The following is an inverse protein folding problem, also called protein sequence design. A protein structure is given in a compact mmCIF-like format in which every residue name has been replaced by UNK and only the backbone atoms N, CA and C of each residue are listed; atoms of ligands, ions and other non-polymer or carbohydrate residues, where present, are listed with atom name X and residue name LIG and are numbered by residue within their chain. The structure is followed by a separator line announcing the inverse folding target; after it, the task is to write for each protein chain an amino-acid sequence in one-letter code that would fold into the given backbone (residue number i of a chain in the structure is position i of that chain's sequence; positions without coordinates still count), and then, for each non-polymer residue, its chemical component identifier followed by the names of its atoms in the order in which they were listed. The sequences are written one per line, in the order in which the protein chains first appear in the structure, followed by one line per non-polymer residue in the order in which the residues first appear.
data_IF_525412728265
#
_entry.id   IF_525412728265
#
_cell.length_a   1.000
_cell.length_b   1.000
_cell.length_c   1.000
_cell.angle_alpha   90.00
_cell.angle_beta   90.00
_cell.angle_gamma   90.00
#
_symmetry.space_group_name_H-M   'P 1'
#
loop_
_entity.id
_entity.type
_entity.pdbx_description
1 polymer ?
#
# COMPACT_ATOMS: atom_id res chain seq x y z
N UNK A 1 41.53 -15.83 6.59
CA UNK A 1 40.34 -15.66 6.80
C UNK A 1 39.32 -14.59 7.72
N UNK A 2 38.59 -13.96 7.42
CA UNK A 2 37.94 -12.38 7.58
C UNK A 2 37.29 -13.62 8.43
N UNK A 3 37.64 -13.04 10.11
CA UNK A 3 36.60 -13.05 11.10
C UNK A 3 34.97 -12.92 10.75
N UNK A 4 33.87 -13.26 11.73
CA UNK A 4 32.91 -12.58 11.24
C UNK A 4 32.48 -11.11 11.62
N UNK A 5 33.33 -10.94 12.91
CA UNK A 5 33.32 -9.98 13.75
C UNK A 5 33.75 -8.84 12.58
N UNK A 6 34.42 -8.93 12.14
CA UNK A 6 35.23 -7.63 10.80
C UNK A 6 34.10 -7.91 9.68
N UNK A 7 33.28 -8.97 9.53
CA UNK A 7 31.84 -8.54 8.66
C UNK A 7 31.05 -8.27 8.77
N UNK A 8 30.63 -7.89 10.30
CA UNK A 8 29.67 -7.65 11.04
C UNK A 8 29.91 -6.03 11.00
N UNK A 9 30.88 -6.04 11.56
CA UNK A 9 31.59 -4.53 11.51
C UNK A 9 31.52 -3.26 10.33
N UNK A 10 31.99 -4.07 9.15
CA UNK A 10 31.70 -3.78 7.94
C UNK A 10 30.65 -3.71 6.90
N UNK A 11 29.58 -4.97 7.84
CA UNK A 11 28.17 -4.63 7.14
C UNK A 11 27.23 -3.33 7.99
N UNK A 12 27.60 -2.86 9.12
CA UNK A 12 27.36 -1.99 9.41
C UNK A 12 27.42 -0.31 9.01
N UNK A 13 27.89 -0.12 8.36
CA UNK A 13 28.55 0.97 7.26
C UNK A 13 27.63 0.76 6.19
N UNK A 14 26.69 0.17 5.61
CA UNK A 14 26.00 0.30 5.02
C UNK A 14 24.70 1.00 5.38
N UNK A 15 24.61 2.05 5.02
CA UNK A 15 23.64 2.98 5.63
C UNK A 15 22.04 3.19 4.58
N UNK A 16 20.84 2.77 4.87
CA UNK A 16 20.29 3.16 3.95
C UNK A 16 19.45 4.43 4.09
N UNK A 17 19.25 5.31 3.09
CA UNK A 17 18.51 6.87 3.34
C UNK A 17 17.39 6.57 4.30
N UNK A 18 17.21 7.15 4.77
CA UNK A 18 15.65 7.93 5.46
C UNK A 18 14.42 7.81 4.91
N UNK A 19 14.81 8.17 3.44
CA UNK A 19 13.54 8.62 3.03
C UNK A 19 13.16 7.26 2.08
N UNK A 20 14.32 6.69 1.87
CA UNK A 20 13.92 5.16 1.16
C UNK A 20 13.24 4.06 2.36
N UNK A 21 13.82 4.04 3.58
CA UNK A 21 12.81 3.55 4.31
C UNK A 21 11.84 4.23 4.54
N UNK A 22 10.99 5.54 4.67
CA UNK A 22 10.32 6.11 4.91
C UNK A 22 9.18 5.40 4.12
N UNK A 23 9.52 5.75 3.01
CA UNK A 23 8.76 4.96 1.40
C UNK A 23 8.38 3.57 1.66
N UNK A 24 8.95 2.78 2.00
CA UNK A 24 9.09 1.40 2.34
C UNK A 24 7.92 0.76 2.85
N UNK A 25 8.62 1.65 4.80
CA UNK A 25 7.23 1.59 5.60
C UNK A 25 5.61 2.24 5.09
N UNK A 26 5.96 3.35 4.55
CA UNK A 26 4.66 3.78 4.00
C UNK A 26 4.07 2.99 3.38
N UNK A 27 4.39 2.68 1.98
CA UNK A 27 3.66 0.94 1.52
C UNK A 27 3.49 -0.12 1.71
N UNK A 28 4.24 -0.25 2.97
CA UNK A 28 3.52 -1.40 3.60
C UNK A 28 2.22 -1.13 4.77
N UNK A 29 2.38 0.26 5.33
CA UNK A 29 1.22 0.72 6.20
C UNK A 29 0.24 1.01 4.90
N UNK A 30 -0.03 1.88 3.47
CA UNK A 30 -1.03 2.28 3.29
C UNK A 30 -1.67 0.66 2.44
N UNK A 31 -0.86 -0.29 2.23
CA UNK A 31 -1.05 -1.83 1.63
C UNK A 31 -1.80 -2.62 2.42
N UNK A 32 -1.29 -2.50 4.49
CA UNK A 32 -2.34 -2.80 5.20
C UNK A 32 -3.71 -1.95 5.34
N UNK A 33 -3.47 -1.12 5.14
CA UNK A 33 -4.82 -0.51 5.68
C UNK A 33 -5.75 -0.62 3.99
N UNK A 34 -5.39 -0.47 3.18
CA UNK A 34 -6.36 -1.35 1.82
C UNK A 34 -6.83 -2.84 1.60
N UNK A 35 -5.96 -3.53 2.29
CA UNK A 35 -6.25 -4.57 2.82
C UNK A 35 -7.26 -4.93 3.89
N UNK A 36 -7.16 -4.22 4.97
CA UNK A 36 -8.08 -4.04 6.08
C UNK A 36 -9.55 -3.79 5.55
N UNK A 37 -9.42 -2.90 4.61
CA UNK A 37 -10.86 -2.38 4.02
C UNK A 37 -11.68 -3.18 3.18
N UNK A 38 -10.57 -4.05 2.39
CA UNK A 38 -11.55 -4.56 1.08
C UNK A 38 -11.95 -6.21 2.49
N UNK A 39 -11.10 -6.56 3.38
CA UNK A 39 -11.31 -8.01 4.01
C UNK A 39 -12.68 -7.19 4.71
N UNK A 40 -12.89 -6.08 5.54
CA UNK A 40 -14.40 -5.60 6.02
C UNK A 40 -15.66 -5.83 4.76
N UNK A 41 -15.25 -5.43 3.74
CA UNK A 41 -16.32 -5.50 2.27
C UNK A 41 -16.58 -6.82 2.10
N UNK A 42 -15.41 -7.62 2.17
CA UNK A 42 -15.51 -9.34 1.55
C UNK A 42 -16.18 -10.04 2.60
N UNK A 43 -16.14 -9.34 3.68
CA UNK A 43 -16.25 -10.30 4.58
C UNK A 43 -18.11 -10.21 4.77
N UNK A 44 -18.58 -8.58 4.65
CA UNK A 44 -20.07 -8.57 4.32
C UNK A 44 -21.02 -8.39 3.17
N UNK A 45 -20.00 -9.14 2.08
CA UNK A 45 -20.95 -9.03 1.04
C UNK A 45 -22.07 -9.71 0.85
N UNK A 46 -22.13 -11.00 1.09
CA UNK A 46 -22.80 -11.94 0.96
C UNK A 46 -24.23 -11.45 2.09
N UNK A 47 -24.08 -10.78 2.98
CA UNK A 47 -25.10 -10.40 3.89
C UNK A 47 -25.94 -8.90 3.64
N UNK A 48 -25.63 -8.17 2.10
CA UNK A 48 -25.88 -7.04 1.52
C UNK A 48 -26.87 -7.22 0.69
N UNK A 49 -27.70 -6.19 0.75
CA UNK A 49 -29.08 -6.44 -1.00
C UNK A 49 -28.35 -6.27 -2.14
N UNK A 50 -28.73 -6.87 -3.24
CA UNK A 50 -28.48 -7.21 -4.36
C UNK A 50 -27.51 -5.55 -5.06
N UNK A 51 -28.54 -4.82 -4.58
CA UNK A 51 -28.09 -3.23 -5.03
C UNK A 51 -26.25 -2.82 -4.31
N UNK A 52 -26.57 -3.50 -2.92
CA UNK A 52 -25.30 -2.82 -2.26
C UNK A 52 -24.14 -4.27 -2.47
N UNK A 53 -24.59 -5.16 -2.88
CA UNK A 53 -23.50 -6.12 -3.34
C UNK A 53 -22.73 -5.50 -4.49
N UNK A 54 -23.82 -5.02 -5.41
CA UNK A 54 -23.20 -4.61 -6.74
C UNK A 54 -21.74 -3.09 -6.27
N UNK A 55 -22.24 -2.07 -5.81
CA UNK A 55 -21.46 -1.58 -5.52
C UNK A 55 -20.25 -1.89 -4.50
N UNK A 56 -20.35 -3.11 -3.91
CA UNK A 56 -19.39 -3.56 -3.43
C UNK A 56 -18.45 -4.25 -4.25
N UNK A 57 -18.44 -5.10 -5.23
CA UNK A 57 -17.77 -5.54 -6.17
C UNK A 57 -16.85 -4.61 -6.51
N UNK A 58 -17.81 -3.37 -7.19
CA UNK A 58 -16.59 -2.53 -7.55
C UNK A 58 -15.77 -1.53 -6.52
N UNK A 59 -15.95 -1.29 -5.25
CA UNK A 59 -15.28 -1.32 -4.50
C UNK A 59 -14.08 -1.55 -3.95
N UNK A 60 -14.40 -3.31 -3.61
CA UNK A 60 -13.16 -4.59 -3.94
C UNK A 60 -12.44 -4.33 -5.48
N UNK A 61 -13.08 -4.20 -6.33
CA UNK A 61 -12.05 -3.58 -7.34
C UNK A 61 -11.10 -2.84 -7.57
N UNK A 62 -11.21 -1.60 -7.42
CA UNK A 62 -11.40 -0.08 -6.98
C UNK A 62 -9.41 -0.80 -6.03
N UNK A 63 -10.33 -1.24 -5.00
CA UNK A 63 -9.44 -1.57 -3.68
C UNK A 63 -7.78 -2.44 -4.15
N UNK A 64 -8.46 -3.16 -5.43
CA UNK A 64 -7.42 -4.98 -5.49
C UNK A 64 -6.24 -3.87 -6.73
N UNK A 65 -7.09 -3.25 -7.46
CA UNK A 65 -6.34 -1.98 -8.42
C UNK A 65 -5.47 -1.31 -7.62
N UNK A 66 -5.62 -0.36 -6.60
CA UNK A 66 -5.08 0.01 -5.13
C UNK A 66 -3.92 -0.42 -4.82
N UNK A 67 -3.96 -1.63 -4.53
CA UNK A 67 -3.40 -2.47 -4.11
C UNK A 67 -2.34 -3.45 -4.84
N UNK A 68 -2.03 -3.46 -6.38
CA UNK A 68 -1.50 -3.51 -7.37
C UNK A 68 -0.39 -2.60 -7.55
N UNK A 69 -1.23 -1.31 -7.46
CA UNK A 69 0.03 0.16 -7.42
C UNK A 69 0.83 0.21 -6.59
N UNK A 70 0.62 0.12 -5.30
CA UNK A 70 1.41 -0.11 -4.17
C UNK A 70 2.57 -1.50 -4.29
N UNK A 71 1.94 -2.24 -4.90
CA UNK A 71 2.77 -3.49 -4.83
C UNK A 71 3.82 -3.09 -5.80
N UNK A 72 3.30 -2.72 -6.75
CA UNK A 72 4.25 -1.79 -7.88
C UNK A 72 5.58 -0.81 -7.28
N UNK A 73 5.05 0.01 -6.42
CA UNK A 73 6.25 1.01 -5.83
C UNK A 73 6.80 0.52 -5.32
N UNK A 74 6.19 -0.19 -4.10
CA UNK A 74 6.95 -1.23 -3.22
C UNK A 74 8.48 -1.56 -4.19
N UNK A 75 7.70 -2.48 -5.40
CA UNK A 75 8.41 -3.61 -6.19
C UNK A 75 9.77 -2.93 -6.28
N UNK A 76 9.65 -1.30 -7.04
CA UNK A 76 10.81 -0.29 -7.44
C UNK A 76 11.95 0.04 -6.28
N UNK A 77 11.34 0.21 -4.98
CA UNK A 77 11.95 0.62 -3.71
C UNK A 77 12.76 -0.44 -3.34
N UNK A 78 12.32 -1.72 -3.59
CA UNK A 78 12.65 -2.99 -3.01
C UNK A 78 14.39 -3.20 -3.72
N UNK A 79 13.87 -2.78 -5.32
CA UNK A 79 15.09 -2.74 -6.14
C UNK A 79 16.28 -1.99 -6.01
N UNK A 80 15.54 -0.93 -5.74
CA UNK A 80 16.69 0.32 -5.70
C UNK A 80 17.76 -0.19 -4.48
N UNK A 81 16.98 -0.89 -3.18
CA UNK A 81 17.45 -1.13 -2.13
C UNK A 81 18.47 -2.30 -2.43
N UNK A 82 17.93 -2.93 -3.37
CA UNK A 82 19.18 -4.07 -3.74
C UNK A 82 20.32 -3.93 -4.50
N UNK A 83 20.35 -2.96 -4.95
CA UNK A 83 21.19 -2.26 -6.41
C UNK A 83 22.47 -1.94 -5.07
N UNK A 84 21.67 -0.75 -4.01
CA UNK A 84 22.08 -0.11 -3.58
C UNK A 84 23.48 -0.90 -2.63
N UNK A 85 22.54 -2.49 -1.92
CA UNK A 85 23.38 -3.37 -1.58
C UNK A 85 24.15 -3.92 -2.11
N UNK A 86 24.00 -4.44 -3.09
CA UNK A 86 25.23 -5.14 -4.32
C UNK A 86 26.30 -4.66 -4.26
N UNK A 87 25.79 -3.01 -4.47
CA UNK A 87 27.53 -2.04 -5.16
C UNK A 87 27.94 -1.82 -3.69
N UNK A 88 27.69 -1.96 -2.64
CA UNK A 88 28.36 -1.73 -1.37
C UNK A 88 28.75 -3.01 -0.67
N UNK A 89 28.43 -4.28 -1.31
CA UNK A 89 29.41 -5.70 -1.44
C UNK A 89 30.34 -5.59 -2.16
N UNK A 90 30.13 -5.28 -3.60
CA UNK A 90 31.11 -5.27 -4.21
C UNK A 90 32.23 -4.44 -4.12
N UNK A 91 31.79 -3.17 -3.44
CA UNK A 91 32.84 -1.84 -2.75
C UNK A 91 33.92 -2.60 -2.11
N UNK A 92 32.74 -3.18 -1.07
CA UNK A 92 33.78 -4.03 0.49
C UNK A 92 34.65 -5.02 0.08
N UNK A 93 34.36 -5.98 -1.09
CA UNK A 93 35.29 -7.09 -1.34
C UNK A 93 35.87 -6.34 -2.20
N UNK A 94 36.21 -5.31 -2.91
CA UNK A 94 37.72 -4.74 -3.59
C UNK A 94 38.43 -4.17 -2.94
N UNK A 95 37.89 -2.75 -1.61
CA UNK A 95 38.91 -2.24 -1.10
C UNK A 95 38.86 -2.54 0.04
N UNK A 96 38.19 -3.40 0.70
CA UNK A 96 38.68 -4.48 2.10
C UNK A 96 38.78 -5.74 2.14
N UNK A 97 38.96 -6.13 0.82
CA UNK A 97 38.84 -7.51 0.99
C UNK A 97 38.00 -8.40 1.42
N UNK A 98 36.92 -7.80 2.09
CA UNK A 98 35.62 -8.77 3.08
C UNK A 98 34.56 -8.93 2.19
N UNK A 99 34.44 -10.19 1.65
CA UNK A 99 33.47 -10.91 1.26
C UNK A 99 32.10 -10.38 2.44
N UNK A 100 30.52 -10.17 2.01
CA UNK A 100 29.73 -10.03 2.72
C UNK A 100 28.90 -11.16 1.47
N UNK A 101 28.38 -12.03 2.44
CA UNK A 101 27.43 -13.05 1.92
C UNK A 101 26.12 -12.63 1.97
N UNK A 102 25.04 -12.78 1.18
CA UNK A 102 23.48 -12.51 0.90
C UNK A 102 22.91 -12.57 2.23
N UNK A 103 23.24 -13.94 3.44
CA UNK A 103 22.37 -13.65 4.00
C UNK A 103 22.64 -12.76 5.69
N UNK A 104 23.90 -12.66 5.31
CA UNK A 104 24.61 -11.64 6.29
C UNK A 104 23.72 -10.19 5.84
N UNK A 105 23.80 -9.97 4.33
CA UNK A 105 23.43 -8.23 4.09
C UNK A 105 22.04 -8.69 4.05
N UNK A 106 21.58 -9.29 3.64
CA UNK A 106 19.69 -9.49 3.95
C UNK A 106 19.02 -9.56 5.43
N UNK A 107 19.47 -9.85 6.01
CA UNK A 107 19.85 -9.88 7.30
C UNK A 107 19.63 -8.69 8.43
N UNK A 108 21.13 -8.23 8.09
CA UNK A 108 21.11 -6.80 8.13
C UNK A 108 19.93 -5.78 7.42
N UNK A 109 19.77 -6.06 6.69
CA UNK A 109 18.59 -4.83 5.56
C UNK A 109 17.09 -5.36 6.32
N UNK A 110 16.65 -6.62 6.38
CA UNK A 110 15.78 -6.87 7.24
C UNK A 110 15.72 -6.32 8.75
N UNK A 111 16.67 -5.82 9.62
CA UNK A 111 16.70 -5.97 10.63
C UNK A 111 16.12 -4.29 10.72
N UNK A 112 17.53 -3.60 9.79
CA UNK A 112 17.09 -2.08 9.93
C UNK A 112 15.72 -1.48 9.29
N UNK A 113 14.89 -2.29 8.85
CA UNK A 113 13.50 -2.04 8.61
C UNK A 113 12.63 -2.18 9.33
N UNK A 114 13.18 -3.27 9.88
CA UNK A 114 12.06 -3.57 11.00
C UNK A 114 12.04 -2.66 12.26
N UNK A 115 13.35 -2.18 12.43
CA UNK A 115 13.79 -1.64 13.37
C UNK A 115 13.17 0.08 13.20
N UNK A 116 12.93 -0.04 11.83
CA UNK A 116 12.63 1.38 11.84
C UNK A 116 11.08 1.97 11.56
N UNK A 117 10.33 1.09 11.20
CA UNK A 117 9.27 0.81 11.29
C UNK A 117 8.25 0.64 12.45
N UNK A 118 9.17 0.24 13.62
CA UNK A 118 8.62 0.42 15.00
C UNK A 118 8.77 1.67 15.49
N UNK A 119 9.76 2.40 15.05
CA UNK A 119 9.67 3.62 15.69
C UNK A 119 9.13 4.60 14.98
N UNK A 120 8.94 4.83 13.94
CA UNK A 120 8.94 6.11 12.53
C UNK A 120 7.26 6.01 12.54
N UNK A 121 6.21 5.94 13.03
CA UNK A 121 4.93 5.22 12.86
C UNK A 121 4.19 7.16 13.25
N UNK A 122 5.08 7.65 12.40
CA UNK A 122 3.84 9.24 12.36
C UNK A 122 3.46 9.53 10.85
N UNK A 123 1.82 9.73 12.44
CA UNK A 123 0.66 9.99 10.88
C UNK A 123 1.32 11.29 9.89
N UNK A 124 2.05 11.83 9.88
CA UNK A 124 2.48 13.07 9.17
C UNK A 124 3.61 12.81 8.19
N UNK A 125 4.12 11.68 7.51
CA UNK A 125 4.78 11.20 6.81
C UNK A 125 4.22 11.42 5.50
N UNK A 126 5.20 12.61 4.51
CA UNK A 126 4.45 12.69 3.19
C UNK A 126 5.85 12.61 2.37
N UNK A 127 5.08 11.13 1.47
CA UNK A 127 5.83 9.86 0.49
C UNK A 127 6.76 11.13 -0.24
N UNK A 128 8.11 10.11 -0.62
CA UNK A 128 8.78 11.14 -1.30
C UNK A 128 9.38 10.69 -2.74
N UNK A 129 9.31 9.35 -3.15
CA UNK A 129 9.36 8.92 -3.81
C UNK A 129 7.82 7.48 -5.09
N UNK A 130 7.08 8.17 -3.69
CA UNK A 130 6.04 6.93 -4.06
C UNK A 130 4.34 7.85 -4.10
N UNK A 131 3.32 7.47 -4.74
CA UNK A 131 2.20 8.28 -4.79
C UNK A 131 1.73 8.30 -3.11
N UNK A 132 0.72 9.09 -2.89
CA UNK A 132 0.21 9.90 -1.80
C UNK A 132 -1.16 8.77 -1.79
N UNK A 133 -1.45 8.03 -0.54
CA UNK A 133 -2.57 7.19 -0.46
C UNK A 133 -3.36 7.67 0.42
N UNK A 134 -4.96 7.55 0.48
CA UNK A 134 -5.62 7.55 1.79
C UNK A 134 -5.35 6.61 2.95
N UNK A 135 -5.47 7.03 3.98
CA UNK A 135 -5.07 6.26 5.26
C UNK A 135 -6.50 5.33 5.36
N UNK A 136 -6.59 4.26 6.50
CA UNK A 136 -8.05 3.71 6.48
C UNK A 136 -9.15 4.13 7.06
N UNK A 137 -9.33 5.44 8.04
CA UNK A 137 -10.37 6.10 7.85
C UNK A 137 -10.83 6.89 6.65
N UNK A 138 -10.02 7.38 5.57
CA UNK A 138 -10.17 8.04 4.68
C UNK A 138 -10.85 7.00 3.68
N UNK A 139 -9.93 5.40 3.88
CA UNK A 139 -10.43 4.90 2.74
C UNK A 139 -12.41 4.54 3.42
N UNK A 140 -12.55 4.20 4.55
CA UNK A 140 -14.00 4.17 5.02
C UNK A 140 -14.88 5.23 4.44
N UNK A 141 -14.21 6.42 4.51
CA UNK A 141 -15.37 7.52 4.21
C UNK A 141 -15.51 7.51 2.49
N UNK A 142 -14.28 7.01 1.86
CA UNK A 142 -14.39 6.83 0.09
C UNK A 142 -15.52 5.83 -0.14
N UNK A 143 -15.77 4.78 0.84
CA UNK A 143 -16.75 3.66 0.58
C UNK A 143 -18.14 3.68 1.12
N UNK A 144 -18.57 4.37 1.23
CA UNK A 144 -20.01 4.27 1.70
C UNK A 144 -21.02 3.41 1.65
N UNK A 145 -21.33 2.82 2.72
CA UNK A 145 -22.46 1.48 2.21
C UNK A 145 -23.88 2.64 2.33
N UNK A 146 -24.49 2.70 0.83
CA UNK A 146 -25.70 3.34 0.48
C UNK A 146 -26.91 2.45 1.78
N UNK A 147 -27.25 3.00 2.60
CA UNK A 147 -29.34 2.37 3.35
C UNK A 147 -29.40 2.44 1.98
N UNK A 148 -30.72 1.02 2.17
CA UNK A 148 -31.48 0.60 1.12
C UNK A 148 -32.61 1.56 1.10
N UNK A 149 -32.54 2.51 2.23
CA UNK A 149 -33.80 3.93 2.16
C UNK A 149 -33.16 4.91 0.95
N UNK A 150 -31.65 4.89 0.64
CA UNK A 150 -31.35 5.83 -0.13
C UNK A 150 -31.19 5.50 -1.77
N UNK A 151 -31.49 3.98 -1.91
CA UNK A 151 -31.46 4.04 -3.25
C UNK A 151 -32.36 4.22 -3.72
N UNK A 152 -33.81 3.81 -2.73
CA UNK A 152 -35.45 4.21 -3.61
C UNK A 152 -35.58 4.96 -3.50
N UNK A 153 -35.35 6.20 -2.80
CA UNK A 153 -34.99 8.02 -3.02
C UNK A 153 -34.69 8.29 -4.24
N UNK A 154 -33.15 7.22 -4.85
CA UNK A 154 -32.84 8.16 -5.96
C UNK A 154 -33.59 7.27 -7.38
N UNK A 155 -33.97 6.28 -7.53
CA UNK A 155 -35.20 5.54 -8.50
C UNK A 155 -36.43 6.66 -9.02
N UNK A 156 -37.00 7.09 -7.51
CA UNK A 156 -38.24 8.06 -7.33
C UNK A 156 -37.84 9.05 -8.32
N UNK A 157 -36.84 9.53 -8.32
CA UNK A 157 -36.18 11.00 -8.72
C UNK A 157 -36.47 11.26 -10.30
N UNK A 158 -37.32 10.31 -10.85
CA UNK A 158 -36.98 10.36 -12.30
C UNK A 158 -38.28 10.76 -13.00
N UNK A 159 -38.86 11.81 -12.81
CA UNK A 159 -40.31 12.84 -12.93
C UNK A 159 -41.03 11.94 -14.79
N UNK A 160 -41.85 11.49 -14.28
CA UNK A 160 -42.71 10.89 -15.42
C UNK A 160 -42.68 12.19 -16.92
N UNK A 161 -42.23 12.10 -17.83
CA UNK A 161 -42.29 13.22 -19.12
C UNK A 161 -43.67 12.75 -19.59
N UNK A 162 -44.88 13.63 -19.05
CA UNK A 162 -46.00 14.07 -19.42
C UNK A 162 -46.75 13.59 -20.62
N UNK A 163 -47.87 13.15 -20.07
CA UNK A 163 -49.18 12.30 -20.83
C UNK A 163 -49.69 13.53 -21.63
N UNK A 164 -49.55 13.76 -22.87
CA UNK A 164 -50.17 15.12 -23.67
C UNK A 164 -51.65 14.20 -24.07
N UNK A 165 -52.95 15.74 -23.71
CA UNK A 165 -54.19 14.82 -23.89
C UNK A 165 -54.61 15.41 -25.69
N UNK A 166 -55.24 14.31 -26.04
CA UNK A 166 -56.52 14.71 -27.04
C UNK A 166 -56.92 16.08 -26.97
N UNK A 167 -56.20 16.41 -28.47
CA UNK A 167 -57.66 17.40 -28.80
C UNK A 167 -58.63 17.13 -30.01
N UNK A 168 -59.61 16.66 -29.66
CA UNK A 168 -60.77 16.72 -30.61
C UNK A 168 -60.90 18.09 -31.93
N UNK A 169 -60.88 17.46 -33.08
CA UNK A 169 -61.57 18.74 -34.01
C UNK A 169 -62.26 17.52 -35.57
#
# INVERSE_FOLDING_TARGET
MVSDSQKRKAIREFLIPDTLKDDIAYCQRSLRDCVKVHQYFAQRYNSLSAIQQGQVKQYLLELEDEMRAIGKEQSGLVQDLARRLKHFQRKTATEKHIELGDDLANGYVAWVLSSHAEIQCSAAYVPHAVSERLNESQLYQKYPLLSCAAAEAATAAQPEQERKPDTVR
#
